data_IF_743964823882
#
_entry.id   IF_743964823882
#
_cell.length_a   1.000
_cell.length_b   1.000
_cell.length_c   1.000
_cell.angle_alpha   90.00
_cell.angle_beta   90.00
_cell.angle_gamma   90.00
#
_symmetry.space_group_name_H-M   'P 1'
#
loop_
_entity.id
_entity.type
_entity.pdbx_description
1 polymer ?
#
# COMPACT_ATOMS: atom_id res chain seq x y z
N UNK A 1 -13.37 -57.29 2.74
CA UNK A 1 -13.32 -56.14 2.90
C UNK A 1 -11.94 -55.25 2.52
N UNK A 2 -11.30 -55.46 0.84
CA UNK A 2 -9.83 -54.86 0.99
C UNK A 2 -10.11 -53.16 0.54
N UNK A 3 -10.47 -52.08 1.30
CA UNK A 3 -10.58 -50.75 1.30
C UNK A 3 -9.40 -50.25 1.83
N UNK A 4 -8.80 -50.63 2.93
CA UNK A 4 -8.16 -50.08 3.93
C UNK A 4 -6.69 -49.83 3.17
N UNK A 5 -5.71 -50.13 1.70
CA UNK A 5 -4.46 -49.55 1.50
C UNK A 5 -4.37 -47.99 0.85
N UNK A 6 -5.82 -48.23 -0.15
CA UNK A 6 -6.02 -46.92 -0.90
C UNK A 6 -6.07 -45.81 0.03
N UNK A 7 -6.38 -46.02 1.79
CA UNK A 7 -7.60 -44.43 2.40
C UNK A 7 -6.18 -44.54 3.07
N UNK A 8 -5.03 -44.92 2.96
CA UNK A 8 -3.45 -45.19 3.46
C UNK A 8 -2.74 -44.12 1.99
N UNK A 9 -2.41 -44.54 0.98
CA UNK A 9 -2.25 -43.63 0.30
C UNK A 9 -2.68 -41.91 0.00
N UNK A 10 -3.60 -42.20 0.28
CA UNK A 10 -4.99 -40.93 0.28
C UNK A 10 -4.08 -39.97 1.47
N UNK A 11 -3.77 -40.51 2.52
CA UNK A 11 -3.24 -39.58 3.30
C UNK A 11 -2.15 -39.45 3.74
N UNK A 12 -1.14 -40.37 2.89
CA UNK A 12 0.27 -40.10 2.99
C UNK A 12 0.19 -38.43 1.43
N UNK A 13 -0.54 -38.93 0.70
CA UNK A 13 -0.50 -37.52 -0.56
C UNK A 13 -0.54 -36.31 0.20
N UNK A 14 -1.17 -36.19 1.18
CA UNK A 14 -1.60 -35.23 2.13
C UNK A 14 -0.19 -34.62 2.62
N UNK A 15 0.75 -34.45 1.54
CA UNK A 15 2.11 -33.73 3.02
C UNK A 15 1.55 -32.33 3.23
N UNK A 16 1.98 -31.86 4.72
CA UNK A 16 1.60 -30.56 4.80
C UNK A 16 2.26 -29.35 3.92
N UNK A 17 1.58 -29.08 3.18
CA UNK A 17 1.95 -28.00 2.01
C UNK A 17 3.22 -27.10 2.69
N UNK A 18 4.46 -27.23 1.98
CA UNK A 18 5.70 -26.46 2.28
C UNK A 18 5.36 -25.39 3.10
N UNK A 19 5.96 -24.98 4.52
CA UNK A 19 6.02 -24.11 5.28
C UNK A 19 6.31 -22.61 4.81
N UNK A 20 7.08 -23.11 3.53
CA UNK A 20 8.26 -22.59 3.18
C UNK A 20 7.22 -21.29 1.94
N UNK A 21 6.13 -22.08 1.19
CA UNK A 21 5.33 -21.80 0.10
C UNK A 21 4.49 -20.43 0.50
N UNK A 22 3.79 -20.78 1.47
CA UNK A 22 3.28 -19.73 1.99
C UNK A 22 4.17 -17.93 2.60
N UNK A 23 5.22 -18.59 3.27
CA UNK A 23 5.95 -17.26 3.47
C UNK A 23 6.78 -16.09 2.84
N UNK A 24 7.29 -17.03 1.62
CA UNK A 24 7.64 -16.24 0.50
C UNK A 24 6.77 -14.92 -0.40
N UNK A 25 5.28 -15.60 -0.53
CA UNK A 25 4.45 -14.77 -1.11
C UNK A 25 4.06 -13.67 -0.10
N UNK A 26 4.19 -14.01 1.16
CA UNK A 26 3.51 -13.28 2.00
C UNK A 26 4.52 -12.21 2.22
N UNK A 27 5.48 -12.38 1.78
CA UNK A 27 6.73 -11.27 2.01
C UNK A 27 7.13 -10.61 0.85
N UNK A 28 7.06 -11.25 -0.26
CA UNK A 28 6.87 -10.19 -1.58
C UNK A 28 5.70 -9.63 -1.49
N UNK A 29 4.35 -9.44 -1.37
CA UNK A 29 3.50 -8.50 -0.54
C UNK A 29 3.43 -7.52 -0.11
N UNK A 30 4.43 -8.28 1.11
CA UNK A 30 4.90 -6.85 2.38
C UNK A 30 5.89 -5.86 1.57
N UNK A 31 6.74 -6.24 0.54
CA UNK A 31 7.87 -5.89 -0.12
C UNK A 31 7.13 -4.78 -1.12
N UNK A 32 6.27 -5.63 -1.70
CA UNK A 32 6.10 -4.81 -3.01
C UNK A 32 5.17 -3.64 -2.92
N UNK A 33 4.36 -3.37 -2.02
CA UNK A 33 3.43 -2.56 -0.65
C UNK A 33 4.34 -1.61 -0.04
N UNK A 34 5.17 -2.08 0.17
CA UNK A 34 6.42 -1.08 1.38
C UNK A 34 7.51 -0.15 -0.09
N UNK A 35 7.42 -0.79 -0.91
CA UNK A 35 8.17 0.10 -2.20
C UNK A 35 6.75 0.48 -3.00
N UNK A 36 5.45 0.54 -2.92
CA UNK A 36 4.75 1.56 -3.31
C UNK A 36 4.78 2.77 -2.52
N UNK A 37 4.50 2.34 -1.25
CA UNK A 37 4.33 3.34 -0.06
C UNK A 37 5.94 4.11 -0.38
N UNK A 38 6.60 3.74 0.03
CA UNK A 38 7.89 4.57 -0.39
C UNK A 38 8.22 5.43 -1.43
N UNK A 39 7.90 4.81 -2.83
CA UNK A 39 7.37 5.50 -4.09
C UNK A 39 6.55 6.85 -4.07
N UNK A 40 5.71 6.89 -3.40
CA UNK A 40 4.77 7.83 -2.86
C UNK A 40 4.63 8.65 -2.49
N UNK A 41 5.53 8.39 -1.17
CA UNK A 41 6.65 9.18 0.18
C UNK A 41 7.58 10.18 -0.69
N UNK A 42 8.32 9.55 -1.50
CA UNK A 42 9.39 10.15 -1.99
C UNK A 42 8.87 11.17 -3.25
N UNK A 43 8.00 10.81 -4.15
CA UNK A 43 6.95 11.54 -4.97
C UNK A 43 6.57 12.60 -4.10
N UNK A 44 5.88 12.34 -3.06
CA UNK A 44 5.30 13.40 -2.04
C UNK A 44 6.18 14.42 -1.25
N UNK A 45 7.16 14.12 -0.76
CA UNK A 45 8.46 14.80 -0.34
C UNK A 45 8.97 15.17 -1.20
N UNK A 46 9.08 15.14 -2.91
CA UNK A 46 9.67 15.84 -3.46
C UNK A 46 8.80 16.43 -4.61
N UNK A 47 7.78 17.25 -4.01
CA UNK A 47 6.54 17.75 -4.62
C UNK A 47 6.91 18.82 -5.01
N UNK A 48 6.63 19.70 -6.04
CA UNK A 48 6.51 20.87 -6.23
C UNK A 48 5.62 21.46 -7.03
N UNK A 49 5.09 22.84 -6.56
CA UNK A 49 4.03 23.27 -7.46
C UNK A 49 4.07 23.87 -9.07
N UNK A 50 5.08 23.44 -9.80
CA UNK A 50 5.46 23.89 -10.76
C UNK A 50 6.08 22.89 -12.05
N UNK A 51 5.87 21.52 -11.09
CA UNK A 51 5.81 20.31 -11.92
C UNK A 51 5.04 20.13 -12.70
N UNK A 52 5.71 19.32 -14.01
CA UNK A 52 4.18 19.26 -15.04
C UNK A 52 3.27 18.02 -14.34
N UNK A 53 2.29 17.87 -14.70
CA UNK A 53 1.22 16.92 -14.53
C UNK A 53 0.17 16.91 -15.19
N UNK A 54 -1.05 16.03 -14.94
CA UNK A 54 -2.13 15.83 -15.94
C UNK A 54 -2.86 17.26 -15.71
N UNK A 55 -2.80 17.84 -14.32
CA UNK A 55 -3.52 19.18 -14.22
C UNK A 55 -3.09 20.47 -14.54
N UNK A 56 -1.43 19.91 -14.50
CA UNK A 56 -0.98 21.15 -14.78
C UNK A 56 0.53 21.33 -15.82
N UNK A 57 -0.13 21.32 -17.22
CA UNK A 57 0.47 21.61 -18.67
C UNK A 57 1.67 22.22 -18.70
N UNK A 58 3.01 22.33 -18.58
CA UNK A 58 4.17 23.01 -18.46
C UNK A 58 5.10 22.44 -19.44
N UNK A 59 5.99 23.21 -20.22
CA UNK A 59 7.37 22.89 -20.83
C UNK A 59 8.63 22.81 -19.66
N UNK A 60 8.32 22.72 -18.39
CA UNK A 60 9.33 23.00 -17.83
C UNK A 60 9.83 21.28 -17.81
N UNK A 61 10.56 21.15 -17.10
CA UNK A 61 11.26 20.23 -16.79
C UNK A 61 10.51 19.30 -15.41
N UNK A 62 10.57 18.04 -14.90
CA UNK A 62 10.44 17.86 -13.96
C UNK A 62 11.36 17.66 -12.63
N UNK A 63 10.82 18.56 -11.85
CA UNK A 63 11.98 18.70 -10.58
C UNK A 63 11.85 16.97 -9.70
N UNK A 64 10.99 16.80 -9.41
CA UNK A 64 10.35 15.91 -8.61
C UNK A 64 11.43 14.41 -8.81
N UNK A 65 12.22 13.60 -8.01
CA UNK A 65 13.22 12.96 -8.10
C UNK A 65 12.59 11.55 -9.06
N UNK A 66 11.27 11.23 -8.88
CA UNK A 66 10.83 10.35 -9.90
C UNK A 66 10.77 11.00 -11.24
N UNK A 67 11.05 11.95 -11.43
CA UNK A 67 10.54 12.62 -12.69
C UNK A 67 8.80 12.75 -12.90
N UNK A 68 8.58 12.49 -14.47
CA UNK A 68 7.38 12.68 -14.69
C UNK A 68 6.29 11.88 -13.87
N UNK A 69 6.37 10.79 -14.01
CA UNK A 69 5.79 9.82 -13.14
C UNK A 69 4.85 10.39 -11.45
N UNK A 70 6.73 10.84 -11.06
CA UNK A 70 6.72 11.18 -9.22
C UNK A 70 5.73 12.48 -9.52
N UNK A 71 5.79 13.56 -10.10
CA UNK A 71 4.88 14.48 -10.12
C UNK A 71 3.24 14.38 -10.19
N UNK A 72 3.10 13.21 -11.26
CA UNK A 72 1.58 13.25 -11.70
C UNK A 72 1.04 12.46 -10.41
N UNK A 73 2.31 11.30 -9.51
CA UNK A 73 1.49 10.28 -8.65
C UNK A 73 1.43 11.45 -7.33
N UNK A 74 2.16 12.62 -6.95
CA UNK A 74 1.90 13.78 -6.32
C UNK A 74 0.87 14.10 -6.21
N UNK A 75 0.79 15.15 -7.44
CA UNK A 75 -0.27 16.09 -7.66
C UNK A 75 -1.70 14.95 -7.91
N UNK A 76 -1.83 13.56 -8.14
CA UNK A 76 -3.22 13.24 -7.96
C UNK A 76 -3.59 12.94 -6.53
N UNK A 77 -2.45 12.25 -5.59
CA UNK A 77 -2.34 12.35 -3.99
C UNK A 77 -3.14 13.72 -3.51
N UNK A 78 -2.53 14.86 -4.22
CA UNK A 78 -2.83 15.69 -2.90
C UNK A 78 -3.90 16.77 -3.48
N UNK A 79 -4.75 16.16 -5.10
CA UNK A 79 -6.02 16.66 -5.43
C UNK A 79 -7.10 15.81 -4.51
N UNK A 80 -6.08 14.33 -4.32
CA UNK A 80 -7.74 13.50 -3.67
C UNK A 80 -7.73 13.70 -2.28
N UNK A 81 -6.59 13.49 -1.80
CA UNK A 81 -6.24 13.44 -0.21
C UNK A 81 -5.97 14.39 0.81
N UNK A 82 -5.29 15.56 -0.05
CA UNK A 82 -4.64 16.97 0.52
C UNK A 82 -3.70 15.96 1.26
N UNK A 83 -3.50 17.30 2.61
CA UNK A 83 -2.64 16.89 3.76
C UNK A 83 -3.02 15.36 4.34
N UNK A 84 -4.54 15.11 4.26
CA UNK A 84 -4.75 13.70 4.82
C UNK A 84 -4.09 12.73 4.65
N UNK A 85 -3.37 12.80 2.76
CA UNK A 85 -2.86 11.38 2.35
C UNK A 85 -1.35 10.63 3.35
N UNK A 86 -1.12 11.68 4.41
CA UNK A 86 -0.29 11.37 5.07
C UNK A 86 -0.73 9.89 6.07
N UNK A 87 -1.80 10.31 6.35
CA UNK A 87 -2.88 9.34 7.33
C UNK A 87 -3.30 8.42 6.69
N UNK A 88 -3.29 8.55 5.48
CA UNK A 88 -3.45 6.95 4.39
C UNK A 88 -2.50 6.50 3.87
N UNK A 89 -1.57 6.83 3.98
CA UNK A 89 -0.11 5.57 3.97
C UNK A 89 0.40 5.50 4.95
N UNK A 90 0.40 5.72 6.73
CA UNK A 90 0.64 5.40 7.81
C UNK A 90 0.27 3.37 7.72
N UNK A 91 -0.96 3.22 7.57
CA UNK A 91 -1.56 1.73 7.94
C UNK A 91 -0.87 1.04 7.12
N UNK A 92 -1.03 1.32 5.35
CA UNK A 92 -0.59 0.26 4.76
C UNK A 92 1.20 0.41 4.61
N UNK A 93 1.93 1.33 5.63
CA UNK A 93 3.15 1.11 5.54
C UNK A 93 3.65 0.16 6.61
N UNK A 94 2.46 0.00 7.90
CA UNK A 94 2.76 -0.63 8.97
C UNK A 94 2.34 -2.51 8.40
N UNK A 95 1.40 -2.36 7.62
CA UNK A 95 0.74 -3.90 7.16
C UNK A 95 2.09 -4.32 6.31
N UNK A 96 2.59 -3.64 5.39
CA UNK A 96 3.57 -3.69 4.73
C UNK A 96 4.94 -4.32 5.38
N UNK A 97 5.25 -3.69 6.07
CA UNK A 97 6.35 -4.12 7.64
C UNK A 97 6.21 -5.54 8.09
N UNK A 98 4.98 -5.64 8.66
CA UNK A 98 4.59 -6.58 9.42
C UNK A 98 4.21 -7.89 8.76
N UNK A 99 4.01 -7.64 7.01
CA UNK A 99 4.22 -8.88 6.11
C UNK A 99 5.59 -9.06 5.67
N UNK A 100 6.41 -8.31 5.68
CA UNK A 100 7.74 -8.63 5.52
C UNK A 100 8.40 -9.38 6.93
N UNK A 101 8.06 -8.98 8.05
CA UNK A 101 8.24 -10.00 8.89
C UNK A 101 7.12 -11.48 9.38
N UNK A 102 7.10 -11.81 8.20
CA UNK A 102 5.76 -12.63 8.08
C UNK A 102 4.68 -12.76 9.39
N UNK A 103 4.09 -11.51 9.63
CA UNK A 103 3.03 -11.59 10.69
C UNK A 103 1.96 -10.77 9.95
N UNK A 104 1.15 -11.66 10.03
CA UNK A 104 -0.24 -11.24 9.61
C UNK A 104 -0.88 -11.14 10.70
N UNK A 105 -1.54 -9.61 10.31
CA UNK A 105 -2.13 -9.25 11.42
C UNK A 105 -3.68 -9.48 12.02
N UNK A 106 -4.00 -10.07 12.58
CA UNK A 106 -5.94 -10.65 12.88
C UNK A 106 -6.48 -9.66 12.50
N UNK A 107 -7.40 -10.25 12.09
CA UNK A 107 -9.17 -9.24 11.37
C UNK A 107 -8.93 -8.40 10.42
N UNK A 108 -7.73 -8.87 9.39
CA UNK A 108 -7.27 -7.85 8.28
C UNK A 108 -8.23 -6.95 7.63
N UNK A 109 -9.54 -7.51 6.95
CA UNK A 109 -10.91 -7.00 6.74
C UNK A 109 -11.41 -6.05 7.46
N UNK A 110 -11.29 -6.20 9.03
CA UNK A 110 -12.00 -4.94 9.97
C UNK A 110 -10.64 -3.73 9.61
N UNK A 111 -9.60 -4.01 9.80
CA UNK A 111 -8.48 -3.53 9.51
C UNK A 111 -8.49 -2.62 8.22
N UNK A 112 -9.06 -3.24 6.80
CA UNK A 112 -9.37 -2.21 5.90
C UNK A 112 -10.45 -1.66 5.92
N UNK A 113 -11.86 -2.21 6.30
CA UNK A 113 -12.62 -0.98 6.64
C UNK A 113 -12.46 0.00 7.21
N UNK A 114 -11.51 -0.45 8.58
CA UNK A 114 -11.76 1.09 9.50
C UNK A 114 -10.41 1.57 9.27
N UNK A 115 -9.61 1.63 7.94
CA UNK A 115 -8.71 2.27 7.50
C UNK A 115 -9.41 3.24 6.38
N UNK A 116 -9.85 2.81 5.37
CA UNK A 116 -10.89 3.23 4.90
C UNK A 116 -11.87 4.40 5.61
N UNK A 117 -12.35 4.05 6.38
CA UNK A 117 -13.37 4.92 7.19
C UNK A 117 -12.64 6.06 7.90
N UNK A 118 -11.69 5.72 8.60
CA UNK A 118 -10.64 6.69 9.37
C UNK A 118 -10.16 7.08 8.07
N UNK A 119 -9.62 7.03 6.88
CA UNK A 119 -8.89 7.77 6.01
C UNK A 119 -9.99 9.16 4.90
N UNK A 120 -11.18 8.47 4.95
CA UNK A 120 -12.05 9.39 4.83
C UNK A 120 -12.55 10.75 5.81
N UNK A 121 -12.50 9.95 7.51
CA UNK A 121 -12.47 11.14 8.53
C UNK A 121 -11.58 12.04 8.82
N UNK A 122 -9.99 11.31 8.14
CA UNK A 122 -9.32 11.97 8.60
C UNK A 122 -8.94 13.53 6.91
N UNK A 123 -9.30 13.00 5.96
CA UNK A 123 -9.17 13.78 4.68
C UNK A 123 -10.54 15.30 5.35
N UNK A 124 -11.50 14.84 5.63
CA UNK A 124 -12.30 15.76 6.11
C UNK A 124 -12.32 16.54 7.44
N UNK A 125 -11.41 16.17 8.49
CA UNK A 125 -10.62 16.89 9.28
C UNK A 125 -9.36 17.84 8.69
N UNK A 126 -8.71 17.46 8.08
CA UNK A 126 -8.13 18.06 7.53
C UNK A 126 -8.73 19.14 5.75
N UNK A 127 -9.39 19.11 5.43
CA UNK A 127 -10.27 20.12 4.74
C UNK A 127 -11.16 21.66 5.24
N UNK A 128 -10.99 21.21 7.47
CA UNK A 128 -11.12 22.52 8.17
C UNK A 128 -10.27 23.32 8.01
N UNK A 129 -9.22 22.91 7.87
CA UNK A 129 -7.93 23.58 8.02
C UNK A 129 -8.04 25.08 6.77
N UNK A 130 -7.77 26.28 7.14
CA UNK A 130 -7.94 26.96 6.18
C UNK A 130 -7.07 27.85 4.87
N UNK A 131 -7.12 27.81 4.04
CA UNK A 131 -6.15 28.04 2.99
C UNK A 131 -5.45 29.11 3.61
N UNK A 132 -4.00 29.06 3.64
CA UNK A 132 -3.48 30.69 3.89
C UNK A 132 -3.47 31.64 3.04
N UNK A 133 -3.45 32.12 3.22
CA UNK A 133 -3.98 33.79 2.12
C UNK A 133 -2.86 34.37 1.51
#
# INVERSE_FOLDING_TARGET
>A
MPAQPLLEDARSSRGPAPAIAIRIPVRLVGLIVLGLVAIIMVSLATWSVDDPSFSYATSKAPQNWLGFPGAVIADMSFQVFGIGMLAVLVPPALWAWSFVRLRVPSKMGLRVIAWLAASVLSCGVFAFIAAPE
#
